data_IF_517939543075
#
_entry.id   IF_517939543075
#
_cell.length_a   1.000
_cell.length_b   1.000
_cell.length_c   1.000
_cell.angle_alpha   90.00
_cell.angle_beta   90.00
_cell.angle_gamma   90.00
#
_symmetry.space_group_name_H-M   'P 1'
#
loop_
_entity.id
_entity.type
_entity.pdbx_description
1 polymer ?
#
# COMPACT_ATOMS: atom_id res chain seq x y z
N UNK A 1 -12.37 24.32 75.15
CA UNK A 1 -12.43 24.63 73.48
C UNK A 1 -12.87 22.96 72.55
N UNK A 2 -14.40 23.19 72.02
CA UNK A 2 -14.58 21.98 71.27
C UNK A 2 -14.70 22.18 69.70
N UNK A 3 -14.06 20.98 69.62
CA UNK A 3 -14.72 20.45 68.00
C UNK A 3 -14.41 21.82 66.80
N UNK A 4 -13.82 20.93 65.22
CA UNK A 4 -14.60 19.18 64.88
C UNK A 4 -13.36 19.58 63.67
N UNK A 5 -13.10 18.86 63.22
CA UNK A 5 -12.39 17.95 62.33
C UNK A 5 -13.21 17.94 60.80
N UNK A 6 -13.33 18.57 59.63
CA UNK A 6 -13.77 18.03 58.79
C UNK A 6 -13.23 17.35 58.26
N UNK A 7 -14.03 15.85 58.04
CA UNK A 7 -13.44 14.64 57.12
C UNK A 7 -14.27 15.25 55.37
N UNK A 8 -13.34 15.10 54.65
CA UNK A 8 -14.08 15.65 53.18
C UNK A 8 -14.26 14.39 52.45
N UNK A 9 -15.58 13.49 52.65
CA UNK A 9 -15.74 12.45 51.28
C UNK A 9 -15.69 13.13 50.53
N UNK A 10 -14.32 11.75 49.56
CA UNK A 10 -14.33 11.92 48.29
C UNK A 10 -15.69 11.03 47.39
N UNK A 11 -16.43 11.95 46.20
CA UNK A 11 -17.33 10.76 45.51
C UNK A 11 -17.16 10.14 45.28
N UNK A 12 -17.24 8.81 44.78
CA UNK A 12 -17.47 7.85 43.62
C UNK A 12 -17.55 7.92 41.97
N UNK A 13 -17.39 8.96 41.58
CA UNK A 13 -17.56 8.69 40.28
C UNK A 13 -17.65 7.25 39.12
N UNK A 14 -18.59 7.09 38.74
CA UNK A 14 -19.14 6.39 38.14
C UNK A 14 -18.09 5.78 36.72
N UNK A 15 -17.91 4.68 36.42
CA UNK A 15 -16.98 4.52 35.52
C UNK A 15 -17.58 3.99 34.13
N UNK A 16 -17.81 4.75 33.51
CA UNK A 16 -19.01 4.37 31.90
C UNK A 16 -18.11 4.31 31.17
N UNK A 17 -18.41 2.24 30.87
CA UNK A 17 -17.81 2.08 30.15
C UNK A 17 -18.81 2.07 28.53
N UNK A 18 -17.93 3.29 27.78
CA UNK A 18 -18.04 3.65 26.54
C UNK A 18 -17.88 2.90 25.67
N UNK A 19 -18.88 1.83 24.72
CA UNK A 19 -18.90 0.79 23.99
C UNK A 19 -18.26 1.83 23.13
N UNK A 20 -16.82 1.06 22.40
CA UNK A 20 -16.54 1.91 21.42
C UNK A 20 -17.63 1.17 19.86
N UNK A 21 -18.25 2.10 19.55
CA UNK A 21 -18.72 1.49 17.93
C UNK A 21 -17.49 0.98 16.91
N UNK A 22 -17.48 0.06 16.33
CA UNK A 22 -17.05 -0.90 15.51
C UNK A 22 -17.78 -0.06 14.26
N UNK A 23 -17.74 1.21 14.22
CA UNK A 23 -17.60 1.50 12.31
C UNK A 23 -16.58 2.33 12.11
N UNK A 24 -15.14 1.95 12.13
CA UNK A 24 -14.11 2.32 11.77
C UNK A 24 -13.43 1.78 10.74
N UNK A 25 -14.19 0.39 9.89
CA UNK A 25 -13.49 -0.49 9.05
C UNK A 25 -13.98 0.00 7.52
N UNK A 26 -15.04 0.56 7.34
CA UNK A 26 -15.96 1.20 6.09
C UNK A 26 -14.80 2.70 5.56
N UNK A 27 -14.64 3.01 6.77
CA UNK A 27 -13.85 4.55 6.59
C UNK A 27 -12.35 4.21 6.25
N UNK A 28 -12.08 2.88 6.34
CA UNK A 28 -10.79 2.76 5.77
C UNK A 28 -10.81 1.84 4.64
N UNK A 29 -11.96 1.54 4.52
CA UNK A 29 -12.45 1.06 2.97
C UNK A 29 -12.36 2.15 1.89
N UNK A 30 -12.88 3.02 1.93
CA UNK A 30 -12.70 4.31 1.16
C UNK A 30 -11.14 4.76 0.52
N UNK A 31 -9.91 4.20 1.11
CA UNK A 31 -8.90 4.97 0.63
C UNK A 31 -8.35 3.55 -0.10
N UNK A 32 -8.82 2.81 -0.41
CA UNK A 32 -8.42 1.19 -0.98
C UNK A 32 -7.79 1.05 -2.05
N UNK A 33 -7.79 2.20 -3.16
CA UNK A 33 -7.70 2.07 -4.30
C UNK A 33 -5.89 2.87 -4.41
N UNK A 34 -5.40 3.43 -3.51
CA UNK A 34 -4.20 4.77 -3.19
C UNK A 34 -2.86 3.60 -2.72
N UNK A 35 -1.67 3.55 -2.93
CA UNK A 35 -0.82 3.14 -2.50
C UNK A 35 -0.41 1.22 -3.12
N UNK A 36 0.56 0.84 -2.33
CA UNK A 36 0.53 -0.73 -2.99
C UNK A 36 -0.41 -1.94 -2.11
N UNK A 37 -1.28 -1.39 -1.55
CA UNK A 37 -1.60 -2.32 -0.59
C UNK A 37 -2.67 -3.21 -1.24
N UNK A 38 -3.24 -3.38 -2.12
CA UNK A 38 -4.32 -4.32 -3.34
C UNK A 38 -3.46 -4.34 -4.66
N UNK A 39 -2.62 -4.44 -4.65
CA UNK A 39 -1.81 -3.86 -6.06
C UNK A 39 -1.28 -5.45 -6.65
N UNK A 40 -2.36 -6.26 -7.41
CA UNK A 40 -1.29 -7.72 -7.94
C UNK A 40 -0.10 -7.34 -9.12
N UNK A 41 -0.52 -8.17 -10.26
CA UNK A 41 0.50 -7.64 -11.29
C UNK A 41 0.31 -6.27 -12.37
N UNK A 42 0.76 -5.50 -12.34
CA UNK A 42 0.87 -4.62 -13.60
C UNK A 42 1.17 -5.04 -14.83
N UNK A 43 0.22 -4.85 -15.71
CA UNK A 43 1.05 -4.92 -17.10
C UNK A 43 1.33 -4.04 -18.26
N UNK A 44 2.18 -3.64 -18.81
CA UNK A 44 2.17 -2.60 -19.20
C UNK A 44 2.69 -2.74 -21.11
N UNK A 45 1.67 -2.87 -22.07
CA UNK A 45 2.27 -3.43 -23.05
C UNK A 45 2.36 -4.74 -22.63
N UNK A 46 3.41 -5.54 -23.33
CA UNK A 46 4.15 -6.55 -22.91
C UNK A 46 5.26 -6.91 -21.95
N UNK A 47 5.60 -5.78 -21.06
CA UNK A 47 5.94 -5.67 -19.67
C UNK A 47 5.04 -5.76 -18.18
N UNK A 48 6.01 -6.80 -17.63
CA UNK A 48 4.76 -7.73 -16.37
C UNK A 48 6.05 -7.13 -15.11
N UNK A 49 5.00 -6.24 -14.14
CA UNK A 49 6.05 -5.97 -13.08
C UNK A 49 4.86 -6.29 -11.79
N UNK A 50 5.92 -6.82 -10.78
CA UNK A 50 5.45 -7.24 -9.46
C UNK A 50 5.23 -6.64 -8.90
N UNK A 51 4.41 -6.51 -7.61
CA UNK A 51 4.37 -5.52 -6.52
C UNK A 51 5.49 -4.97 -6.30
N UNK A 52 6.31 -5.65 -5.66
CA UNK A 52 7.68 -5.34 -5.24
C UNK A 52 8.69 -4.49 -6.22
N UNK A 53 8.50 -4.71 -7.70
CA UNK A 53 9.22 -3.86 -8.28
C UNK A 53 8.27 -2.25 -8.35
N UNK A 54 7.04 -2.12 -8.13
CA UNK A 54 6.19 -1.17 -8.43
C UNK A 54 6.71 -0.09 -6.93
N UNK A 55 6.99 -1.33 -5.78
CA UNK A 55 7.26 -0.51 -4.20
C UNK A 55 8.43 -0.20 -4.36
N UNK A 56 9.47 -0.60 -4.87
CA UNK A 56 10.63 -0.49 -5.44
C UNK A 56 10.97 1.11 -6.17
N UNK A 57 10.12 1.07 -6.99
CA UNK A 57 9.96 2.11 -8.21
C UNK A 57 9.69 3.64 -7.27
N UNK A 58 8.53 2.93 -7.02
CA UNK A 58 8.01 4.33 -5.91
C UNK A 58 8.87 4.94 -4.90
N UNK A 59 9.52 3.89 -3.90
CA UNK A 59 9.83 4.18 -2.81
C UNK A 59 11.34 5.22 -3.52
N UNK A 60 12.06 4.70 -4.43
CA UNK A 60 13.04 5.04 -5.13
C UNK A 60 12.87 6.33 -5.52
N UNK A 61 11.46 6.85 -6.45
CA UNK A 61 10.97 8.36 -6.65
C UNK A 61 10.59 9.41 -6.00
N UNK A 62 10.08 8.16 -4.44
CA UNK A 62 9.73 9.20 -3.35
C UNK A 62 11.05 9.97 -2.46
N UNK A 63 11.96 9.06 -2.64
CA UNK A 63 13.36 9.50 -1.86
C UNK A 63 13.87 10.15 -3.12
N UNK A 64 14.05 10.57 -4.11
CA UNK A 64 14.73 11.34 -4.85
C UNK A 64 14.08 12.60 -4.74
N UNK A 65 12.49 12.86 -5.03
CA UNK A 65 11.65 13.32 -4.82
C UNK A 65 12.15 14.63 -3.72
N UNK A 66 12.21 13.92 -2.36
CA UNK A 66 11.88 14.46 -1.31
C UNK A 66 13.36 15.42 -0.94
N UNK A 67 14.37 15.12 -1.71
CA UNK A 67 15.57 15.40 -1.65
C UNK A 67 16.00 16.07 -2.39
N UNK A 68 14.95 16.59 -3.84
CA UNK A 68 15.52 17.66 -4.30
C UNK A 68 16.71 16.46 -5.46
N UNK A 69 16.66 15.63 -6.25
CA UNK A 69 17.69 15.00 -6.94
C UNK A 69 16.85 14.25 -7.86
N UNK A 70 17.50 14.02 -8.89
CA UNK A 70 16.90 13.71 -10.04
C UNK A 70 18.23 12.84 -10.93
N UNK A 71 17.61 11.52 -11.71
CA UNK A 71 18.38 11.11 -12.36
C UNK A 71 18.50 10.54 -14.14
N UNK A 72 19.41 10.51 -14.72
CA UNK A 72 19.24 10.42 -16.00
C UNK A 72 19.13 12.11 -16.94
N UNK A 73 19.23 11.97 -18.20
CA UNK A 73 19.01 13.21 -18.82
C UNK A 73 17.73 13.51 -18.96
N UNK A 74 16.44 12.96 -18.91
CA UNK A 74 15.27 13.28 -18.43
C UNK A 74 15.11 13.63 -17.50
N UNK A 75 15.88 13.92 -16.27
CA UNK A 75 15.82 14.33 -14.89
C UNK A 75 14.88 13.71 -14.21
N UNK A 76 14.35 12.44 -14.22
CA UNK A 76 13.65 11.84 -13.03
C UNK A 76 13.92 11.51 -11.86
N UNK A 77 13.15 11.44 -10.62
CA UNK A 77 11.26 12.15 -11.14
C UNK A 77 11.32 13.19 -11.60
N UNK A 78 9.92 13.62 -12.31
CA UNK A 78 9.60 15.09 -12.37
C UNK A 78 7.91 15.06 -12.58
N UNK A 79 7.60 16.31 -12.36
CA UNK A 79 6.30 16.47 -12.23
C UNK A 79 5.89 15.84 -13.73
N UNK A 80 4.12 15.01 -13.72
CA UNK A 80 3.29 14.56 -14.28
C UNK A 80 2.35 15.66 -14.69
N UNK A 81 2.06 16.06 -16.05
CA UNK A 81 0.89 17.00 -16.00
C UNK A 81 -0.66 15.93 -16.20
N UNK A 82 -0.83 14.98 -16.39
CA UNK A 82 -1.55 13.99 -16.73
C UNK A 82 -2.62 14.99 -17.86
N UNK A 83 -2.34 14.95 -19.45
CA UNK A 83 -2.86 16.19 -20.07
C UNK A 83 -3.79 14.59 -20.96
N UNK A 84 -3.16 13.89 -20.51
CA UNK A 84 -4.12 12.73 -21.41
C UNK A 84 -5.43 11.97 -20.42
N UNK A 85 -5.78 13.04 -19.44
CA UNK A 85 -6.54 12.45 -18.21
C UNK A 85 -6.75 11.06 -18.02
N UNK A 86 -5.65 10.00 -17.42
CA UNK A 86 -5.22 9.00 -16.92
C UNK A 86 -6.26 9.20 -15.65
N UNK A 87 -6.31 7.69 -14.89
CA UNK A 87 -7.51 7.63 -14.03
C UNK A 87 -6.02 7.43 -13.25
N UNK A 88 -5.96 7.91 -12.06
CA UNK A 88 -4.90 7.43 -10.87
C UNK A 88 -5.89 7.45 -9.55
N UNK A 89 -5.23 6.46 -8.62
CA UNK A 89 -5.96 6.87 -7.25
C UNK A 89 -6.21 8.10 -6.77
N UNK A 90 -5.75 8.78 -6.71
CA UNK A 90 -5.75 10.47 -6.39
C UNK A 90 -5.61 11.23 -7.50
N UNK A 91 -5.65 12.42 -6.48
CA UNK A 91 -6.31 13.76 -7.83
C UNK A 91 -4.69 14.53 -8.39
N UNK A 92 -3.82 14.21 -7.62
CA UNK A 92 -2.12 14.93 -7.34
C UNK A 92 -2.15 16.06 -6.68
N UNK A 93 -1.27 16.60 -6.65
CA UNK A 93 -0.23 16.38 -8.25
C UNK A 93 0.52 15.36 -8.16
N UNK A 94 0.96 15.40 -9.46
CA UNK A 94 1.79 13.85 -9.46
C UNK A 94 3.00 13.99 -10.10
N UNK A 95 3.95 12.98 -9.68
CA UNK A 95 5.31 12.49 -10.46
C UNK A 95 5.11 11.40 -10.92
N UNK A 96 6.04 11.57 -11.83
CA UNK A 96 6.52 10.58 -12.73
C UNK A 96 8.04 9.56 -12.07
N UNK A 97 8.19 8.56 -12.25
CA UNK A 97 9.16 7.95 -12.28
C UNK A 97 9.67 6.66 -12.68
N UNK A 98 10.68 6.47 -13.79
CA UNK A 98 10.18 5.35 -14.82
C UNK A 98 10.41 3.47 -13.87
N UNK A 99 9.78 2.92 -14.59
CA UNK A 99 9.86 1.45 -13.99
C UNK A 99 10.65 0.20 -15.00
N UNK A 100 11.59 -0.35 -14.70
CA UNK A 100 12.20 -1.07 -15.56
C UNK A 100 12.34 -2.59 -14.70
N UNK A 101 12.21 -3.65 -16.15
CA UNK A 101 12.53 -4.95 -15.66
C UNK A 101 13.50 -5.63 -14.85
N UNK A 102 14.73 -4.82 -15.38
CA UNK A 102 16.20 -4.86 -14.44
C UNK A 102 16.13 -4.41 -12.78
N UNK A 103 15.17 -3.89 -12.49
CA UNK A 103 15.73 -3.43 -11.09
C UNK A 103 14.92 -2.04 -11.42
N UNK A 104 15.80 -1.35 -10.15
CA UNK A 104 15.39 0.36 -9.81
C UNK A 104 16.55 1.16 -10.72
N UNK A 105 15.25 2.05 -11.99
CA UNK A 105 16.35 2.77 -12.66
C UNK A 105 17.29 3.82 -12.17
N UNK A 106 18.49 4.04 -13.18
CA UNK A 106 19.68 4.31 -12.36
C UNK A 106 20.45 5.59 -13.09
N UNK A 107 19.25 6.00 -14.52
CA UNK A 107 19.58 7.46 -15.15
C UNK A 107 19.85 6.65 -16.75
N UNK A 108 19.82 5.83 -16.88
CA UNK A 108 19.97 4.92 -18.62
C UNK A 108 18.96 5.63 -19.26
N UNK A 109 18.42 4.68 -20.12
CA UNK A 109 17.67 5.06 -21.10
C UNK A 109 16.11 4.45 -20.51
N UNK A 110 15.10 5.21 -19.96
CA UNK A 110 13.77 4.92 -18.98
C UNK A 110 12.76 3.87 -19.80
N UNK A 111 12.94 3.63 -20.56
CA UNK A 111 11.55 2.75 -21.90
C UNK A 111 10.66 3.32 -21.53
N UNK A 112 9.45 2.65 -21.74
CA UNK A 112 8.45 3.26 -22.15
C UNK A 112 7.39 3.56 -20.45
N UNK A 113 7.77 2.86 -19.88
CA UNK A 113 6.73 2.53 -18.71
C UNK A 113 7.14 3.37 -17.24
N UNK A 114 6.35 3.95 -16.59
CA UNK A 114 6.02 4.89 -15.54
C UNK A 114 5.51 4.35 -14.98
N UNK A 115 5.84 4.54 -13.42
CA UNK A 115 5.17 4.66 -11.65
C UNK A 115 4.61 6.04 -11.95
N UNK A 116 3.42 6.34 -11.36
CA UNK A 116 3.19 7.39 -11.13
C UNK A 116 2.78 7.68 -9.27
N UNK A 117 2.89 8.93 -8.78
CA UNK A 117 3.07 8.74 -7.65
C UNK A 117 2.49 10.12 -7.19
N UNK A 118 2.19 10.60 -5.71
CA UNK A 118 1.73 11.47 -5.40
C UNK A 118 2.40 11.61 -3.92
N UNK A 119 3.68 12.45 -4.10
CA UNK A 119 4.11 12.78 -3.19
C UNK A 119 3.44 13.73 -1.81
N UNK A 120 2.64 13.82 -1.73
CA UNK A 120 1.94 14.69 -0.63
C UNK A 120 0.47 14.01 -0.69
N UNK A 121 0.22 13.23 -0.90
CA UNK A 121 -1.22 12.10 -0.35
C UNK A 121 -1.24 11.94 0.80
N UNK A 122 -2.28 13.16 1.72
CA UNK A 122 -2.12 12.68 3.18
C UNK A 122 -1.01 13.19 3.48
N UNK A 123 0.11 13.46 3.52
CA UNK A 123 1.19 13.94 4.34
C UNK A 123 2.31 12.81 4.18
N UNK A 124 1.62 11.65 3.26
CA UNK A 124 3.04 10.65 2.52
C UNK A 124 2.83 10.37 1.37
N UNK A 125 3.93 10.23 0.82
CA UNK A 125 4.43 9.54 -0.87
C UNK A 125 3.88 8.49 -1.27
N UNK A 126 2.94 8.37 -2.33
CA UNK A 126 2.02 6.94 -2.49
C UNK A 126 1.79 6.65 -4.09
N UNK A 127 2.13 5.58 -4.16
CA UNK A 127 2.21 5.03 -5.56
C UNK A 127 0.79 5.45 -5.83
N UNK A 128 0.29 5.64 -7.06
CA UNK A 128 -1.68 5.85 -7.68
C UNK A 128 -1.35 5.64 -9.08
N UNK A 129 -0.49 4.70 -9.34
CA UNK A 129 -0.95 4.43 -10.62
C UNK A 129 0.30 4.28 -12.13
N UNK A 130 -0.18 3.52 -12.48
CA UNK A 130 1.35 3.09 -13.58
C UNK A 130 0.86 3.36 -15.22
N UNK A 131 1.51 3.79 -15.98
CA UNK A 131 1.10 4.20 -17.64
C UNK A 131 2.67 3.79 -17.94
N UNK A 132 2.59 3.77 -19.56
CA UNK A 132 2.81 2.99 -20.56
C UNK A 132 2.73 4.39 -21.54
N UNK A 133 3.89 4.68 -22.42
CA UNK A 133 3.73 4.96 -23.86
C UNK A 133 3.41 3.19 -24.54
N UNK A 134 3.83 2.86 -24.38
CA UNK A 134 3.52 1.13 -25.68
C UNK A 134 1.89 1.07 -25.69
N UNK A 135 1.50 1.35 -26.76
CA UNK A 135 0.05 1.68 -27.14
C UNK A 135 -0.47 2.79 -27.11
N UNK A 136 -0.27 3.95 -27.00
CA UNK A 136 -0.68 5.85 -27.07
C UNK A 136 -0.35 5.79 -28.47
N UNK A 137 -1.22 6.34 -28.96
CA UNK A 137 -1.66 6.98 -30.35
C UNK A 137 -0.40 7.81 -31.01
N UNK A 138 -0.07 8.86 -30.01
CA UNK A 138 1.64 9.92 -29.82
C UNK A 138 2.31 9.21 -29.56
N UNK A 139 3.45 9.74 -30.32
CA UNK A 139 4.93 9.72 -29.90
C UNK A 139 5.36 9.76 -27.79
N UNK A 140 4.72 10.72 -27.83
CA UNK A 140 4.82 11.54 -25.90
C UNK A 140 3.66 11.13 -25.34
N UNK A 141 2.64 10.54 -25.74
CA UNK A 141 1.46 10.37 -25.24
C UNK A 141 1.62 8.88 -24.17
N UNK A 142 0.32 8.72 -23.50
CA UNK A 142 1.00 7.81 -22.31
C UNK A 142 -0.96 7.04 -22.04
N UNK A 143 -0.81 5.66 -21.72
CA UNK A 143 -2.08 4.91 -21.59
C UNK A 143 -1.67 4.24 -20.44
N UNK A 144 -3.09 4.05 -19.85
CA UNK A 144 -2.64 3.51 -18.00
C UNK A 144 -2.32 1.76 -18.30
N UNK A 145 -1.65 1.33 -17.53
CA UNK A 145 -1.21 -0.08 -17.79
C UNK A 145 -2.77 -1.06 -17.13
N UNK A 146 -2.26 -2.53 -17.27
CA UNK A 146 -3.27 -3.17 -16.97
C UNK A 146 -3.36 -3.54 -15.71
N UNK A 147 -3.91 -2.96 -14.58
CA UNK A 147 -3.71 -3.76 -12.71
C UNK A 147 -4.32 -4.74 -12.57
N UNK A 148 -3.71 -5.84 -11.97
CA UNK A 148 -4.76 -6.84 -11.18
C UNK A 148 -4.68 -6.14 -9.70
N UNK A 149 -6.13 -6.80 -9.17
CA UNK A 149 -6.18 -6.60 -7.35
C UNK A 149 -5.47 -7.93 -6.98
N UNK A 150 -4.46 -7.48 -6.17
CA UNK A 150 -4.09 -8.37 -5.34
C UNK A 150 -5.62 -9.45 -4.46
N UNK A 151 -5.78 -10.45 -4.70
CA UNK A 151 -6.91 -10.90 -3.94
C UNK A 151 -6.38 -11.17 -2.47
N UNK A 152 -6.83 -10.27 -1.43
CA UNK A 152 -6.96 -10.62 -0.07
C UNK A 152 -7.75 -11.86 0.18
N UNK A 153 -7.11 -13.07 0.20
CA UNK A 153 -8.41 -14.08 0.26
C UNK A 153 -9.44 -13.65 1.47
N UNK A 154 -10.46 -13.29 1.34
CA UNK A 154 -11.43 -12.86 2.15
C UNK A 154 -12.69 -13.64 0.95
N UNK A 155 -13.21 -14.96 1.51
CA UNK A 155 -14.08 -15.81 1.58
C UNK A 155 -15.60 -15.44 1.59
N UNK A 156 -16.10 -15.39 0.94
CA UNK A 156 -17.72 -14.87 0.94
C UNK A 156 -18.00 -13.93 -0.60
N UNK A 157 -18.76 -13.76 -1.26
CA UNK A 157 -19.50 -13.19 -2.51
C UNK A 157 -20.01 -13.78 -3.46
N UNK A 158 -20.81 -14.21 -3.05
CA UNK A 158 -21.70 -14.81 -3.96
C UNK A 158 -22.14 -14.21 -5.06
N UNK A 159 -22.34 -14.52 -6.29
CA UNK A 159 -22.95 -13.51 -7.58
C UNK A 159 -21.96 -14.57 -9.16
N UNK A 160 -23.55 -14.93 -9.22
CA UNK A 160 -23.87 -16.44 -9.87
C UNK A 160 -23.27 -16.46 -11.24
N UNK A 161 -23.13 -17.39 -11.79
CA UNK A 161 -23.11 -17.91 -13.38
C UNK A 161 -23.20 -19.51 -13.40
N UNK A 162 -23.79 -20.04 -13.68
CA UNK A 162 -24.68 -21.17 -13.93
C UNK A 162 -23.60 -22.29 -14.81
N UNK A 163 -23.74 -23.31 -14.25
CA UNK A 163 -22.97 -24.31 -15.45
C UNK A 163 -22.95 -25.98 -14.43
N UNK A 164 -23.90 -26.14 -14.83
CA UNK A 164 -24.48 -27.86 -14.33
C UNK A 164 -23.33 -28.97 -14.87
N UNK A 165 -22.68 -29.83 -13.94
CA UNK A 165 -22.68 -31.14 -14.38
C UNK A 165 -21.82 -31.87 -13.04
N UNK A 166 -22.53 -32.33 -12.32
CA UNK A 166 -21.79 -33.32 -11.30
C UNK A 166 -21.45 -34.42 -10.69
N UNK A 167 -20.09 -34.72 -10.43
CA UNK A 167 -19.76 -36.23 -9.65
C UNK A 167 -18.51 -35.67 -8.66
N UNK A 168 -19.21 -36.69 -7.58
CA UNK A 168 -18.48 -36.36 -6.28
C UNK A 168 -17.65 -37.03 -6.08
N UNK A 169 -16.43 -36.78 -5.50
CA UNK A 169 -15.60 -37.41 -4.48
C UNK A 169 -14.97 -37.24 -3.48
N UNK A 170 -15.34 -36.69 -2.17
CA UNK A 170 -14.42 -36.43 -1.14
C UNK A 170 -13.52 -37.42 -0.61
N UNK A 171 -12.69 -36.59 -0.09
CA UNK A 171 -11.14 -37.43 0.55
C UNK A 171 -11.19 -36.60 1.63
N UNK A 172 -10.98 -36.58 2.71
CA UNK A 172 -10.39 -36.37 4.05
C UNK A 172 -9.07 -36.18 4.39
N UNK A 173 -9.09 -35.59 5.40
CA UNK A 173 -8.05 -34.93 6.49
C UNK A 173 -6.77 -35.45 6.96
N UNK A 174 -5.70 -34.63 7.09
CA UNK A 174 -4.71 -35.13 8.06
C UNK A 174 -3.60 -33.52 8.11
N UNK A 175 -2.77 -32.98 8.81
CA UNK A 175 -2.49 -33.16 10.36
C UNK A 175 -1.77 -31.98 10.92
N UNK A 176 -1.78 -32.49 11.72
CA UNK A 176 -1.32 -30.92 12.78
C UNK A 176 0.13 -30.87 13.27
N UNK A 177 0.58 -29.32 13.38
CA UNK A 177 1.54 -29.13 14.71
C UNK A 177 2.08 -28.44 14.42
N UNK A 178 2.41 -27.13 14.90
CA UNK A 178 3.20 -26.00 15.53
C UNK A 178 3.97 -26.16 16.51
N UNK A 179 5.74 -26.32 15.87
CA UNK A 179 6.50 -26.28 17.42
C UNK A 179 6.84 -24.66 16.86
N UNK A 180 7.02 -23.44 18.04
CA UNK A 180 7.31 -23.86 19.56
C UNK A 180 9.19 -23.81 19.55
N UNK A 181 9.19 -22.41 19.80
CA UNK A 181 10.38 -21.72 20.48
C UNK A 181 10.72 -20.25 20.91
N UNK A 182 10.31 -20.12 22.13
CA UNK A 182 10.66 -18.90 23.27
C UNK A 182 11.70 -19.53 23.28
N UNK A 183 12.77 -18.24 23.47
CA UNK A 183 14.49 -17.92 24.35
C UNK A 183 14.23 -16.63 25.23
N UNK A 184 13.47 -16.87 26.28
CA UNK A 184 13.80 -15.67 27.02
C UNK A 184 15.45 -16.18 26.77
N UNK A 185 16.60 -14.82 27.41
CA UNK A 185 17.18 -15.49 28.85
C UNK A 185 17.97 -13.80 28.86
N UNK A 186 18.32 -13.27 30.12
CA UNK A 186 19.09 -12.93 31.04
C UNK A 186 19.17 -11.13 30.39
N UNK A 187 19.23 -10.06 31.31
CA UNK A 187 20.06 -9.25 32.45
C UNK A 187 21.03 -9.55 32.48
N UNK A 188 21.92 -8.27 32.91
CA UNK A 188 23.34 -8.43 33.39
C UNK A 188 23.47 -6.35 33.40
N UNK A 189 22.84 -6.56 34.68
CA UNK A 189 23.90 -5.45 35.43
C UNK A 189 24.85 -5.84 35.80
N UNK A 190 25.94 -4.57 36.12
CA UNK A 190 27.11 -4.62 36.26
C UNK A 190 27.68 -2.84 36.80
N UNK A 191 27.35 -3.03 37.72
CA UNK A 191 27.76 -1.55 38.62
C UNK A 191 29.42 -1.99 38.80
N UNK A 192 30.31 -1.35 38.23
CA UNK A 192 31.80 -0.17 38.90
C UNK A 192 32.36 0.42 37.87
N UNK A 193 32.89 1.59 37.93
CA UNK A 193 33.08 2.17 39.06
C UNK A 193 32.59 3.36 38.91
#
# INVERSE_FOLDING_TARGET
MVCLKPALVFALCAVSATANPIASLDKRQSAVDVGTANIGTVTCGDNRYSKKQIEEATAEGCRLHAVNQQLGSSQYPHRFNNRENLAFASSGPYQEFPIVSSGNYTGRAPGPDRIVFDPNYRSSCVYVGTMTHTGASGRSGFVSCNQTKSSSSSGGGNGGGSSNNGTSAASALSGATPLGAAVSILSLLALAA
#
